data_IF_444005141644
#
_entry.id   IF_444005141644
#
_cell.length_a   1.000
_cell.length_b   1.000
_cell.length_c   1.000
_cell.angle_alpha   90.00
_cell.angle_beta   90.00
_cell.angle_gamma   90.00
#
_symmetry.space_group_name_H-M   'P 1'
#
loop_
_entity.id
_entity.type
_entity.pdbx_description
1 polymer ?
#
# COMPACT_ATOMS: atom_id res chain seq x y z
N UNK A 1 -1.41 21.66 -8.55
CA UNK A 1 -1.03 20.46 -7.65
C UNK A 1 -2.26 19.16 -7.85
N UNK A 2 -3.20 19.21 -8.35
CA UNK A 2 -4.04 18.01 -8.71
C UNK A 2 -3.71 17.04 -9.79
N UNK A 3 -3.08 17.45 -10.62
CA UNK A 3 -1.87 16.79 -11.19
C UNK A 3 -1.08 15.51 -11.09
N UNK A 4 -0.22 16.54 -10.06
CA UNK A 4 0.57 15.69 -8.84
C UNK A 4 -0.18 14.54 -8.08
N UNK A 5 -1.07 15.15 -7.76
CA UNK A 5 -1.98 14.01 -7.14
C UNK A 5 -2.27 12.96 -7.77
N UNK A 6 -3.22 12.99 -9.08
CA UNK A 6 -3.48 11.68 -10.24
C UNK A 6 -1.75 11.17 -10.36
N UNK A 7 -0.90 11.74 -10.76
CA UNK A 7 0.24 11.01 -10.89
C UNK A 7 0.58 10.14 -9.79
N UNK A 8 0.92 10.58 -8.52
CA UNK A 8 0.87 10.11 -7.46
C UNK A 8 0.12 8.42 -7.24
N UNK A 9 -0.97 8.60 -7.08
CA UNK A 9 -2.34 7.87 -7.04
C UNK A 9 -1.85 7.06 -7.84
N UNK A 10 -1.82 7.60 -9.16
CA UNK A 10 -2.02 5.87 -10.33
C UNK A 10 -0.72 4.80 -10.43
N UNK A 11 0.33 6.00 -9.75
CA UNK A 11 1.83 5.70 -9.43
C UNK A 11 1.81 4.51 -8.48
N UNK A 12 1.24 4.92 -6.88
CA UNK A 12 1.21 3.96 -6.00
C UNK A 12 -0.28 2.97 -6.12
N UNK A 13 -0.99 3.43 -6.64
CA UNK A 13 -2.48 2.10 -7.05
C UNK A 13 -1.66 1.20 -7.78
N UNK A 14 -0.11 1.02 -9.10
CA UNK A 14 -0.34 0.01 -9.25
C UNK A 14 0.56 -0.53 -8.54
N UNK A 15 1.41 -0.50 -7.66
CA UNK A 15 2.08 -0.75 -6.90
C UNK A 15 1.79 -1.92 -5.98
N UNK A 16 0.39 -1.08 -5.19
CA UNK A 16 -0.05 -1.63 -4.18
C UNK A 16 -1.11 -2.81 -4.56
N UNK A 17 -1.50 -2.47 -5.80
CA UNK A 17 -2.76 -3.68 -6.37
C UNK A 17 -1.67 -4.62 -6.77
N UNK A 18 -0.57 -4.21 -7.50
CA UNK A 18 0.34 -5.10 -7.97
C UNK A 18 0.73 -5.92 -6.88
N UNK A 19 1.18 -5.43 -5.46
CA UNK A 19 1.29 -6.05 -4.37
C UNK A 19 0.70 -6.80 -3.65
N UNK A 20 -0.02 -5.98 -3.10
CA UNK A 20 -1.71 -6.91 -2.76
C UNK A 20 -2.44 -7.67 -3.08
N UNK A 21 -2.40 -7.26 -4.77
CA UNK A 21 -2.86 -8.92 -5.50
C UNK A 21 -1.93 -10.22 -5.33
N UNK A 22 -0.68 -10.16 -5.49
CA UNK A 22 0.31 -11.24 -5.39
C UNK A 22 -0.19 -12.03 -3.88
N UNK A 23 -0.41 -10.98 -2.85
CA UNK A 23 -0.53 -11.54 -1.41
C UNK A 23 -2.32 -12.73 -1.39
N UNK A 24 -2.73 -11.37 -2.13
CA UNK A 24 -4.14 -12.10 -2.06
C UNK A 24 -4.51 -13.78 -3.33
N UNK A 25 -3.53 -13.74 -4.18
CA UNK A 25 -3.98 -14.38 -4.70
C UNK A 25 -2.88 -15.87 -5.12
N UNK A 26 -1.89 -15.57 -4.65
CA UNK A 26 -0.67 -16.50 -4.31
C UNK A 26 -1.01 -17.36 -2.98
N UNK A 27 -0.22 -18.47 -3.10
CA UNK A 27 -0.52 -19.22 -0.95
C UNK A 27 1.21 -18.69 -0.61
N UNK A 28 0.93 -18.57 0.56
CA UNK A 28 1.32 -18.21 1.73
C UNK A 28 3.24 -18.56 1.58
N UNK A 29 2.92 -20.23 1.25
CA UNK A 29 4.16 -20.71 0.76
C UNK A 29 5.12 -20.39 -0.44
N UNK A 30 4.70 -20.13 -1.67
CA UNK A 30 4.94 -19.69 -2.74
C UNK A 30 5.55 -18.07 -2.30
N UNK A 31 4.84 -17.42 -1.89
CA UNK A 31 5.28 -15.78 -1.49
C UNK A 31 6.49 -15.89 -0.91
N UNK A 32 6.55 -16.55 0.68
CA UNK A 32 8.18 -17.00 1.12
C UNK A 32 8.85 -17.32 0.23
N UNK A 33 8.81 -18.44 -0.62
CA UNK A 33 10.16 -19.17 -1.22
C UNK A 33 10.90 -17.93 -2.10
N UNK A 34 9.85 -17.17 -2.41
CA UNK A 34 10.32 -16.49 -3.97
C UNK A 34 10.17 -15.17 -4.01
N UNK A 35 9.61 -14.22 -3.54
CA UNK A 35 8.95 -13.22 -3.10
C UNK A 35 8.93 -12.01 -2.05
N UNK A 36 8.44 -12.81 -0.99
CA UNK A 36 8.54 -12.44 0.25
C UNK A 36 8.64 -13.19 1.37
N UNK A 37 9.90 -13.51 1.51
CA UNK A 37 10.52 -14.33 2.62
C UNK A 37 9.81 -14.11 3.91
N UNK A 38 9.52 -12.53 4.37
CA UNK A 38 8.78 -12.30 5.74
C UNK A 38 7.63 -12.78 5.93
N UNK A 39 7.00 -13.55 4.84
CA UNK A 39 5.67 -14.33 4.72
C UNK A 39 5.40 -15.57 5.56
N UNK A 40 6.88 -16.38 5.66
CA UNK A 40 7.48 -17.51 6.56
C UNK A 40 6.34 -16.87 7.78
N UNK A 41 6.88 -15.78 8.60
CA UNK A 41 7.01 -15.43 9.98
C UNK A 41 4.84 -15.40 10.35
N UNK A 42 4.46 -15.24 9.35
CA UNK A 42 2.90 -14.81 9.40
C UNK A 42 2.05 -16.31 9.08
N UNK A 43 1.09 -16.25 10.00
CA UNK A 43 -0.37 -17.17 9.67
C UNK A 43 -0.68 -16.77 7.87
N UNK A 44 -1.14 -17.67 7.17
CA UNK A 44 -1.66 -17.58 5.79
C UNK A 44 -2.91 -16.26 5.74
N UNK A 45 -3.44 -16.35 6.65
CA UNK A 45 -4.86 -15.31 6.66
C UNK A 45 -4.29 -13.97 6.79
N UNK A 46 -3.76 -13.52 8.10
CA UNK A 46 -2.70 -12.18 8.02
C UNK A 46 -2.04 -12.01 6.72
N UNK A 47 -0.75 -12.67 5.92
CA UNK A 47 -0.45 -12.17 4.69
C UNK A 47 -1.80 -11.78 3.73
N UNK A 48 -2.97 -12.65 3.62
CA UNK A 48 -4.26 -12.27 2.40
C UNK A 48 -4.63 -11.03 3.23
N UNK A 49 -4.87 -11.06 4.65
CA UNK A 49 -5.67 -9.61 5.07
C UNK A 49 -4.71 -8.02 4.51
N UNK A 50 -3.35 -8.31 4.69
CA UNK A 50 -2.82 -7.28 4.68
C UNK A 50 -2.77 -7.11 2.91
N UNK A 51 -2.77 -8.09 1.99
CA UNK A 51 -3.09 -8.04 0.78
C UNK A 51 -4.31 -7.19 0.11
N UNK A 52 -5.33 -7.69 0.96
CA UNK A 52 -6.61 -7.24 0.88
C UNK A 52 -6.49 -5.80 1.13
N UNK A 53 -5.99 -5.74 2.92
CA UNK A 53 -5.83 -4.10 2.97
C UNK A 53 -4.84 -3.20 1.73
N UNK A 54 -4.08 -3.82 1.14
CA UNK A 54 -3.43 -2.93 -0.05
C UNK A 54 -4.19 -2.59 -1.42
N UNK A 55 -4.67 -3.72 -1.30
CA UNK A 55 -5.62 -4.09 -2.54
C UNK A 55 -6.57 -2.86 -2.41
N UNK A 56 -7.36 -2.83 -0.79
CA UNK A 56 -8.62 -1.72 -1.13
C UNK A 56 -7.79 -0.17 -1.05
N UNK A 57 -6.98 -0.12 -0.07
CA UNK A 57 -6.24 0.77 -0.31
C UNK A 57 -5.50 1.58 -1.46
N UNK A 58 -4.96 0.70 -2.93
CA UNK A 58 -4.29 1.01 -3.90
C UNK A 58 -5.65 1.96 -4.88
N UNK A 59 -6.91 0.66 -4.52
CA UNK A 59 -8.28 0.88 -5.56
C UNK A 59 -8.87 2.76 -4.68
N UNK A 60 -8.51 2.67 -3.63
CA UNK A 60 -9.19 4.08 -2.63
C UNK A 60 -8.58 5.20 -3.00
N UNK A 61 -7.45 5.19 -3.69
CA UNK A 61 -6.08 6.17 -4.02
C UNK A 61 -7.20 6.84 -5.45
N UNK A 62 -7.46 6.20 -6.16
CA UNK A 62 -8.12 6.07 -7.97
C UNK A 62 -9.27 6.32 -7.61
N UNK A 63 -10.75 5.36 -7.43
CA UNK A 63 -11.73 5.26 -7.71
C UNK A 63 -12.81 6.07 -7.04
N UNK A 64 -12.74 7.09 -5.54
CA UNK A 64 -13.46 8.18 -5.45
C UNK A 64 -12.97 9.28 -6.04
N UNK A 65 -11.81 9.69 -6.67
CA UNK A 65 -11.60 10.36 -7.55
C UNK A 65 -12.07 10.58 -8.95
N UNK A 66 -11.98 9.05 -9.44
CA UNK A 66 -12.53 8.57 -10.78
C UNK A 66 -14.18 9.06 -10.70
N UNK A 67 -14.86 8.45 -10.01
CA UNK A 67 -16.04 8.49 -9.40
C UNK A 67 -16.24 9.90 -9.17
N UNK A 68 -15.87 11.13 -8.69
CA UNK A 68 -16.28 12.17 -8.26
C UNK A 68 -17.22 12.00 -6.59
N UNK A 69 -17.37 10.52 -6.54
CA UNK A 69 -18.03 10.23 -4.89
C UNK A 69 -17.25 9.87 -3.84
N UNK A 70 -16.82 11.00 -3.05
CA UNK A 70 -16.10 11.35 -1.74
C UNK A 70 -14.39 11.57 -1.74
N UNK A 71 -14.53 12.36 -2.44
CA UNK A 71 -12.82 12.76 -2.80
C UNK A 71 -12.13 12.53 -2.12
N UNK A 72 -12.81 12.57 -0.56
CA UNK A 72 -11.81 12.46 0.41
C UNK A 72 -11.49 11.64 0.76
N UNK A 73 -12.41 10.73 0.26
CA UNK A 73 -11.76 8.76 0.30
C UNK A 73 -10.24 8.40 -0.06
N UNK A 74 -9.66 9.43 -1.00
CA UNK A 74 -8.44 9.53 -1.55
C UNK A 74 -7.69 9.43 -0.26
N UNK A 75 -7.08 10.67 0.18
CA UNK A 75 -6.25 10.59 1.04
C UNK A 75 -6.51 9.98 2.26
N UNK A 76 -7.62 9.47 2.89
CA UNK A 76 -7.39 8.63 3.86
C UNK A 76 -7.31 6.81 2.92
N UNK A 77 -7.48 6.55 2.30
CA UNK A 77 -7.04 5.89 1.37
C UNK A 77 -5.04 5.47 1.95
N UNK A 78 -4.67 6.88 1.68
CA UNK A 78 -3.20 6.79 1.63
C UNK A 78 -2.72 7.24 2.59
N UNK A 79 -3.64 7.13 3.83
CA UNK A 79 -3.00 7.74 5.37
C UNK A 79 -2.77 5.52 6.01
N UNK A 80 -4.28 5.06 5.15
CA UNK A 80 -4.00 3.77 5.64
C UNK A 80 -2.79 3.14 4.82
N UNK A 81 -2.44 2.88 3.25
CA UNK A 81 -1.38 2.25 3.52
C UNK A 81 -0.41 2.99 3.95
N UNK A 82 0.09 4.39 4.51
CA UNK A 82 1.17 4.53 5.12
C UNK A 82 1.47 4.09 6.44
N UNK A 83 0.29 3.42 7.33
CA UNK A 83 0.02 2.78 8.57
C UNK A 83 0.65 1.15 8.00
N UNK A 84 0.29 0.55 7.27
CA UNK A 84 0.69 -0.74 6.11
C UNK A 84 2.57 -0.53 6.14
N UNK A 85 2.76 0.90 5.42
CA UNK A 85 4.08 0.49 4.73
C UNK A 85 4.89 0.91 6.69
N UNK A 86 4.39 1.40 7.66
CA UNK A 86 4.91 1.69 9.09
C UNK A 86 5.25 0.44 9.50
N UNK A 87 4.40 -0.77 9.48
CA UNK A 87 4.31 -1.83 9.82
C UNK A 87 5.45 -2.95 9.21
N UNK A 88 5.22 -2.40 7.65
CA UNK A 88 6.22 -3.66 6.54
C UNK A 88 7.26 -2.92 7.26
N UNK A 89 7.29 -1.76 7.40
CA UNK A 89 8.80 -1.24 7.77
C UNK A 89 9.79 -1.48 8.86
N UNK A 90 9.02 -1.79 10.36
CA UNK A 90 9.10 -2.33 11.40
C UNK A 90 9.55 -3.79 11.19
N UNK A 91 8.64 -4.64 10.51
CA UNK A 91 9.30 -6.28 10.07
C UNK A 91 10.32 -6.30 9.47
N UNK A 92 10.82 -5.55 7.99
CA UNK A 92 12.18 -5.81 7.98
C UNK A 92 13.15 -5.14 8.85
N UNK A 93 13.37 -3.83 9.91
CA UNK A 93 14.27 -3.51 10.23
C UNK A 93 14.28 -4.72 11.64
N UNK A 94 13.08 -5.56 11.85
CA UNK A 94 13.38 -7.01 12.80
C UNK A 94 13.94 -8.14 12.45
N UNK A 95 13.95 -8.03 11.04
CA UNK A 95 14.62 -9.05 10.51
C UNK A 95 15.65 -8.87 9.44
N UNK A 96 16.07 -7.59 10.30
CA UNK A 96 17.35 -6.95 9.80
C UNK A 96 17.79 -7.30 8.17
N UNK A 97 16.90 -6.83 7.35
CA UNK A 97 16.38 -6.51 5.87
C UNK A 97 16.46 -5.19 5.82
N UNK A 98 16.50 -4.72 4.88
CA UNK A 98 16.16 -3.36 4.18
C UNK A 98 14.96 -2.72 4.45
N UNK A 99 14.60 -1.68 4.37
CA UNK A 99 12.87 -1.30 4.82
C UNK A 99 12.88 -0.32 4.07
N UNK A 100 13.98 -0.33 2.46
CA UNK A 100 14.30 1.12 1.88
C UNK A 100 13.10 0.70 1.26
N UNK A 101 12.46 0.04 0.38
CA UNK A 101 11.05 0.26 -0.17
C UNK A 101 10.03 0.79 0.73
N UNK A 102 9.38 0.18 1.21
CA UNK A 102 8.50 0.65 2.88
C UNK A 102 8.89 1.60 3.18
N UNK A 103 9.67 2.49 3.50
CA UNK A 103 10.20 3.72 3.56
C UNK A 103 9.42 4.57 2.23
N UNK A 104 10.22 3.68 1.72
CA UNK A 104 10.01 5.07 0.11
C UNK A 104 8.47 4.92 -0.10
N UNK A 105 7.85 3.85 -0.09
CA UNK A 105 5.97 3.85 -0.63
C UNK A 105 5.77 4.56 0.95
N UNK A 106 6.07 4.35 1.85
CA UNK A 106 5.48 5.28 3.25
C UNK A 106 5.48 6.60 2.70
N UNK A 107 7.04 7.32 2.61
CA UNK A 107 6.70 8.32 2.29
C UNK A 107 5.72 9.18 0.90
N UNK A 108 5.84 8.59 -0.15
CA UNK A 108 5.36 8.24 -0.99
C UNK A 108 4.08 8.53 -1.31
N UNK A 109 3.44 7.53 -0.08
CA UNK A 109 1.77 7.38 0.59
C UNK A 109 1.55 9.05 1.82
N UNK A 110 2.55 9.25 2.46
CA UNK A 110 2.21 10.77 3.41
C UNK A 110 2.02 11.65 2.47
N UNK A 111 2.42 11.93 1.12
CA UNK A 111 2.75 13.05 0.19
C UNK A 111 1.10 12.57 -0.23
N UNK A 112 0.79 11.45 -0.84
CA UNK A 112 -0.33 11.49 -1.26
C UNK A 112 -1.49 12.45 -0.14
N UNK A 113 -1.34 11.76 0.97
CA UNK A 113 -2.50 12.37 2.10
C UNK A 113 -2.38 13.55 1.84
N UNK A 114 -0.90 13.84 1.68
CA UNK A 114 -1.39 15.49 2.25
C UNK A 114 -1.54 16.49 1.23
N UNK A 115 -1.24 16.14 0.46
CA UNK A 115 -1.21 17.03 -1.44
C UNK A 115 -3.23 16.72 -1.26
N UNK A 116 -3.57 15.43 -1.17
CA UNK A 116 -5.06 14.84 -1.23
C UNK A 116 -6.30 15.81 -0.03
N UNK A 117 -5.55 16.05 1.18
CA UNK A 117 -6.27 16.97 2.50
C UNK A 117 -6.22 18.27 1.58
N UNK A 118 -4.71 18.61 1.36
CA UNK A 118 -4.88 20.12 0.65
C UNK A 118 -5.39 20.78 -0.71
N UNK A 119 -5.77 19.70 -1.48
CA UNK A 119 -6.11 19.68 -3.16
C UNK A 119 -7.88 19.59 -3.41
N UNK A 120 -8.45 18.47 -2.36
CA UNK A 120 -9.70 18.46 -2.38
C UNK A 120 -10.60 18.69 -1.07
#
# INVERSE_FOLDING_TARGET
>A
MIVVLWILNILLAVIFLGVGGMKVLRSRDALAARFMPWAADFAPTTVRLIGVAEVLGGLGLVLPLLTGIAPLLAPIAAIGLTLAMIVAGAVHVRRHETPAPAVVAGILTIASAVIGFITL
#
